data_IF_871803722967
#
_entry.id   IF_871803722967
#
_cell.length_a   1.000
_cell.length_b   1.000
_cell.length_c   1.000
_cell.angle_alpha   90.00
_cell.angle_beta   90.00
_cell.angle_gamma   90.00
#
_symmetry.space_group_name_H-M   'P 1'
#
loop_
_entity.id
_entity.type
_entity.pdbx_description
1 polymer ?
#
# COMPACT_ATOMS: atom_id res chain seq x y z
N UNK A 1 -72.72 -18.08 -9.48
CA UNK A 1 -71.93 -17.07 -8.45
C UNK A 1 -70.81 -17.91 -9.29
N UNK A 2 -69.85 -17.53 -9.86
CA UNK A 2 -68.66 -18.24 -10.42
C UNK A 2 -67.71 -16.65 -10.72
N UNK A 3 -66.94 -16.64 -9.47
CA UNK A 3 -65.65 -15.97 -9.70
C UNK A 3 -64.49 -15.85 -9.89
N UNK A 4 -64.06 -15.13 -10.68
CA UNK A 4 -62.70 -15.68 -11.94
C UNK A 4 -61.34 -15.40 -10.71
N UNK A 5 -60.48 -15.76 -10.52
CA UNK A 5 -59.45 -15.28 -10.31
C UNK A 5 -58.11 -14.84 -11.41
N UNK A 6 -58.53 -13.63 -12.24
CA UNK A 6 -57.40 -13.06 -12.81
C UNK A 6 -56.50 -12.36 -12.19
N UNK A 7 -56.34 -11.92 -11.25
CA UNK A 7 -55.54 -11.34 -10.14
C UNK A 7 -54.30 -11.63 -9.56
N UNK A 8 -54.25 -13.14 -9.53
CA UNK A 8 -53.27 -14.04 -9.37
C UNK A 8 -51.79 -14.34 -10.46
N UNK A 9 -51.87 -13.95 -11.38
CA UNK A 9 -50.99 -14.01 -12.76
C UNK A 9 -50.12 -12.99 -12.40
N UNK A 10 -50.76 -11.78 -12.48
CA UNK A 10 -50.10 -10.60 -12.75
C UNK A 10 -49.17 -10.07 -11.58
N UNK A 11 -48.87 -10.80 -10.27
CA UNK A 11 -48.07 -10.57 -8.99
C UNK A 11 -47.08 -11.35 -9.50
N UNK A 12 -46.75 -12.57 -10.54
CA UNK A 12 -45.70 -13.39 -10.67
C UNK A 12 -44.72 -13.00 -11.51
N UNK A 13 -45.47 -11.90 -12.49
CA UNK A 13 -44.44 -11.69 -13.51
C UNK A 13 -43.66 -10.29 -12.85
N UNK A 14 -43.88 -9.45 -12.18
CA UNK A 14 -43.68 -8.43 -11.44
C UNK A 14 -42.16 -8.82 -10.88
N UNK A 15 -42.43 -10.03 -9.92
CA UNK A 15 -41.39 -10.59 -8.83
C UNK A 15 -40.06 -11.00 -10.02
N UNK A 16 -39.95 -11.79 -10.89
CA UNK A 16 -39.35 -11.91 -11.69
C UNK A 16 -38.31 -10.74 -12.71
N UNK A 17 -39.40 -9.79 -13.22
CA UNK A 17 -38.30 -8.50 -13.89
C UNK A 17 -37.58 -8.18 -12.30
N UNK A 18 -38.02 -7.83 -10.78
CA UNK A 18 -37.40 -7.14 -10.45
C UNK A 18 -36.20 -8.08 -9.16
N UNK A 19 -36.28 -9.42 -9.67
CA UNK A 19 -35.21 -9.93 -9.23
C UNK A 19 -34.17 -10.03 -9.73
N UNK A 20 -33.87 -9.59 -11.78
CA UNK A 20 -33.13 -8.86 -12.15
C UNK A 20 -32.46 -8.10 -12.18
N UNK A 21 -33.08 -6.95 -12.12
CA UNK A 21 -32.77 -5.62 -11.88
C UNK A 21 -31.38 -5.63 -10.80
N UNK A 22 -31.43 -6.38 -9.78
CA UNK A 22 -30.95 -5.96 -8.42
C UNK A 22 -29.57 -6.49 -8.66
N UNK A 23 -28.98 -6.95 -9.67
CA UNK A 23 -27.59 -7.32 -9.73
C UNK A 23 -26.30 -6.61 -10.17
N UNK A 24 -26.91 -5.44 -10.34
CA UNK A 24 -25.97 -4.81 -10.83
C UNK A 24 -25.73 -3.01 -10.54
N UNK A 25 -25.16 -3.05 -9.23
CA UNK A 25 -24.42 -2.06 -8.08
C UNK A 25 -23.04 -2.46 -7.56
N UNK A 26 -22.66 -2.95 -8.30
CA UNK A 26 -21.25 -2.80 -8.16
C UNK A 26 -20.76 -1.91 -9.04
N UNK A 27 -20.79 -0.40 -8.94
CA UNK A 27 -19.74 0.06 -9.77
C UNK A 27 -18.46 -0.51 -9.94
N UNK A 28 -17.48 -1.88 -10.81
CA UNK A 28 -16.74 -1.89 -10.18
C UNK A 28 -15.62 -0.28 -10.90
N UNK A 29 -15.02 -0.07 -9.38
CA UNK A 29 -14.19 1.23 -10.20
C UNK A 29 -12.29 0.96 -10.33
N UNK A 30 -12.84 1.53 -11.61
CA UNK A 30 -11.46 1.28 -12.37
C UNK A 30 -9.94 2.12 -11.10
N UNK A 31 -8.99 0.84 -11.29
CA UNK A 31 -7.66 0.84 -10.84
C UNK A 31 -6.95 0.24 -11.15
N UNK A 32 -5.50 1.58 -10.86
CA UNK A 32 -4.26 0.99 -11.70
C UNK A 32 -3.64 0.21 -10.38
N UNK A 33 -2.92 -0.60 -11.02
CA UNK A 33 -1.84 -1.47 -10.48
C UNK A 33 -0.79 -1.96 -11.04
N UNK A 34 -0.18 -0.95 -10.09
CA UNK A 34 1.75 -0.84 -10.39
C UNK A 34 2.13 -1.69 -9.19
N UNK A 35 3.13 -2.14 -9.99
CA UNK A 35 4.35 -3.01 -8.92
C UNK A 35 5.84 -1.81 -8.97
N UNK A 36 6.53 -2.60 -7.94
CA UNK A 36 7.75 -1.72 -7.81
C UNK A 36 9.05 -2.97 -9.27
N UNK A 37 8.11 -4.21 -9.46
CA UNK A 37 9.11 -4.36 -10.84
C UNK A 37 8.60 -3.76 -11.88
N UNK A 38 7.87 -3.16 -12.09
CA UNK A 38 7.13 -2.36 -13.32
C UNK A 38 8.43 -1.10 -13.59
N UNK A 39 8.99 -0.60 -12.13
CA UNK A 39 10.31 0.78 -11.99
C UNK A 39 11.25 0.22 -11.73
N UNK A 40 11.67 -1.34 -12.76
CA UNK A 40 12.83 -1.55 -12.36
C UNK A 40 13.64 -2.60 -10.91
N UNK A 41 12.69 -2.30 -9.76
CA UNK A 41 13.32 -3.19 -8.90
C UNK A 41 13.81 -4.36 -9.27
N UNK A 42 14.45 -4.72 -8.13
CA UNK A 42 15.14 -6.00 -8.34
C UNK A 42 14.11 -7.36 -7.26
N UNK A 43 14.11 -6.59 -6.21
CA UNK A 43 13.01 -7.66 -5.38
C UNK A 43 13.62 -8.79 -4.70
N UNK A 44 15.21 -8.69 -4.48
CA UNK A 44 16.07 -9.78 -3.78
C UNK A 44 16.34 -9.78 -2.66
N UNK A 45 16.07 -8.25 -1.91
CA UNK A 45 16.53 -8.12 -0.57
C UNK A 45 17.75 -7.63 -0.59
N UNK A 46 18.42 -7.90 -1.60
CA UNK A 46 19.63 -6.97 -1.67
C UNK A 46 20.20 -5.77 -2.38
N UNK A 47 19.76 -5.88 -3.65
CA UNK A 47 19.72 -4.35 -4.18
C UNK A 47 18.96 -3.39 -3.63
N UNK A 48 19.42 -2.22 -3.97
CA UNK A 48 19.03 -0.90 -3.51
C UNK A 48 17.83 -0.80 -4.75
N UNK A 49 16.94 -1.24 -4.25
CA UNK A 49 15.51 -0.87 -4.79
C UNK A 49 14.95 0.57 -4.60
N UNK A 50 15.31 1.55 -3.55
CA UNK A 50 14.90 3.07 -3.19
C UNK A 50 14.29 3.59 -4.61
N UNK A 51 15.15 3.74 -5.69
CA UNK A 51 14.69 4.63 -6.38
C UNK A 51 13.50 4.43 -7.13
N UNK A 52 13.27 2.89 -7.37
CA UNK A 52 12.14 2.09 -8.18
C UNK A 52 10.86 2.48 -6.83
N UNK A 53 11.23 2.31 -5.88
CA UNK A 53 10.08 2.49 -4.94
C UNK A 53 9.58 4.00 -5.04
N UNK A 54 10.54 4.88 -5.35
CA UNK A 54 10.08 5.96 -5.35
C UNK A 54 9.16 6.58 -6.82
N UNK A 55 9.81 5.81 -7.52
CA UNK A 55 9.10 6.32 -9.47
C UNK A 55 8.17 5.50 -9.19
N UNK A 56 7.72 4.36 -8.73
CA UNK A 56 6.45 3.21 -8.34
C UNK A 56 5.20 4.46 -7.62
N UNK A 57 5.45 4.91 -6.48
CA UNK A 57 4.68 5.94 -5.59
C UNK A 57 4.54 7.29 -6.49
N UNK A 58 5.66 8.34 -7.03
CA UNK A 58 5.31 9.38 -8.13
C UNK A 58 4.33 8.42 -8.99
N UNK A 59 4.22 7.92 -9.60
CA UNK A 59 3.35 7.31 -10.38
C UNK A 59 1.91 7.10 -10.02
N UNK A 60 2.21 6.04 -9.00
CA UNK A 60 0.74 5.45 -7.79
C UNK A 60 -0.07 7.03 -7.80
N UNK A 61 0.69 8.06 -7.34
CA UNK A 61 0.53 9.15 -6.47
C UNK A 61 0.00 9.80 -7.70
N UNK A 62 0.20 9.97 -8.44
CA UNK A 62 -0.10 11.20 -10.13
C UNK A 62 -1.01 10.09 -10.95
N UNK A 63 -1.72 8.95 -10.39
CA UNK A 63 -2.51 8.87 -11.00
C UNK A 63 -3.99 9.38 -11.24
N UNK A 64 -4.72 9.34 -12.57
CA UNK A 64 -6.00 10.06 -12.52
C UNK A 64 -7.05 9.33 -12.07
N UNK A 65 -6.42 7.53 -11.76
CA UNK A 65 -7.73 7.27 -11.28
C UNK A 65 -7.72 5.72 -9.24
N UNK A 66 -8.10 5.24 -8.94
CA UNK A 66 -7.42 4.93 -7.73
C UNK A 66 -6.38 3.60 -8.07
N UNK A 67 -5.70 4.14 -7.38
CA UNK A 67 -3.63 3.32 -7.68
C UNK A 67 -4.15 2.23 -6.31
N UNK A 68 -3.53 1.12 -6.83
CA UNK A 68 -2.95 0.01 -5.83
C UNK A 68 -1.29 -0.33 -6.55
N UNK A 69 0.07 0.47 -5.55
CA UNK A 69 0.68 0.32 -5.83
C UNK A 69 1.46 -1.61 -4.48
N UNK A 70 1.48 -2.24 -5.50
CA UNK A 70 1.71 -3.40 -5.07
C UNK A 70 3.51 -3.84 -4.59
N UNK A 71 3.72 -4.46 -3.27
CA UNK A 71 5.00 -5.52 -3.26
C UNK A 71 4.44 -6.87 -3.19
N UNK A 72 4.90 -7.52 -4.51
CA UNK A 72 4.25 -8.58 -4.50
C UNK A 72 5.08 -9.79 -3.47
N UNK A 73 4.19 -10.78 -3.38
CA UNK A 73 4.65 -12.28 -2.81
C UNK A 73 5.98 -12.68 -3.41
N UNK A 74 6.63 -13.43 -1.97
CA UNK A 74 7.65 -14.02 -2.21
C UNK A 74 9.13 -13.02 -3.16
N UNK A 75 8.92 -11.95 -3.01
CA UNK A 75 10.12 -10.87 -3.12
C UNK A 75 9.95 -10.30 -2.09
N UNK A 76 11.86 -9.64 -2.19
CA UNK A 76 12.16 -8.67 -0.81
C UNK A 76 12.65 -7.12 -1.52
N UNK A 77 12.02 -6.55 -0.80
CA UNK A 77 12.77 -4.72 -1.67
C UNK A 77 13.26 -4.14 -0.45
N UNK A 78 15.08 -3.67 -0.61
CA UNK A 78 15.45 -2.72 0.35
C UNK A 78 15.82 -1.37 -0.29
N UNK A 79 14.89 -1.13 0.93
CA UNK A 79 15.05 0.31 0.80
C UNK A 79 15.55 1.10 1.79
N UNK A 80 16.28 1.88 0.93
CA UNK A 80 16.53 3.09 2.43
C UNK A 80 16.03 4.52 2.52
N UNK A 81 16.30 5.03 4.04
CA UNK A 81 15.43 6.22 4.27
C UNK A 81 14.87 6.93 2.95
N UNK A 82 13.88 6.82 2.72
CA UNK A 82 12.76 8.11 1.65
C UNK A 82 11.86 8.35 2.47
N UNK A 83 11.22 9.54 1.79
CA UNK A 83 10.27 10.56 1.69
C UNK A 83 9.19 10.44 0.58
N UNK A 84 8.19 9.88 0.98
CA UNK A 84 7.16 9.72 -0.33
C UNK A 84 6.18 10.96 -0.02
N UNK A 85 5.84 11.95 -1.25
CA UNK A 85 5.28 13.06 -0.69
C UNK A 85 3.86 12.99 -1.31
N UNK A 86 2.46 13.66 -0.84
CA UNK A 86 1.66 13.39 -2.13
C UNK A 86 1.56 14.82 -2.33
N UNK A 87 0.36 15.63 -2.43
CA UNK A 87 -0.58 15.17 -2.69
C UNK A 87 -0.75 14.24 -3.58
N UNK A 88 -1.69 13.53 -3.49
CA UNK A 88 -2.18 11.95 -4.68
C UNK A 88 -3.52 12.83 -5.18
N UNK A 89 -3.42 12.72 -6.61
CA UNK A 89 -4.89 13.29 -6.87
C UNK A 89 -6.59 11.78 -6.76
N UNK A 90 -5.73 10.87 -6.35
CA UNK A 90 -6.81 9.67 -6.07
C UNK A 90 -6.19 9.13 -5.23
N UNK A 91 -7.25 7.78 -4.68
CA UNK A 91 -6.88 7.16 -3.63
C UNK A 91 -5.66 6.17 -3.81
N UNK A 92 -4.77 5.81 -3.10
CA UNK A 92 -3.63 5.18 -3.34
C UNK A 92 -3.84 3.91 -2.49
N UNK A 93 -3.63 2.97 -2.31
CA UNK A 93 -3.35 1.45 -1.79
C UNK A 93 -2.36 1.37 -1.99
N UNK A 94 -1.09 1.42 -0.65
CA UNK A 94 -0.04 0.28 -1.07
C UNK A 94 -0.56 -1.19 -0.10
N UNK A 95 -0.17 -2.42 -1.19
CA UNK A 95 -0.52 -3.45 -1.14
C UNK A 95 0.87 -4.10 -0.77
N UNK A 96 1.39 -4.97 0.74
CA UNK A 96 2.71 -5.27 0.60
C UNK A 96 1.67 -6.49 0.98
N UNK A 97 2.17 -7.27 0.13
CA UNK A 97 1.91 -8.70 0.45
C UNK A 97 4.00 -9.56 0.66
N UNK A 98 4.60 -8.80 0.21
CA UNK A 98 6.16 -9.19 -0.13
C UNK A 98 6.72 -8.80 1.25
N UNK A 99 7.78 -8.31 1.36
CA UNK A 99 8.82 -7.41 1.96
C UNK A 99 9.82 -6.47 1.67
N UNK A 100 8.94 -5.24 2.51
CA UNK A 100 9.67 -4.27 2.43
C UNK A 100 11.07 -4.29 3.65
N UNK A 101 12.07 -4.26 3.52
CA UNK A 101 13.33 -4.82 4.44
C UNK A 101 14.20 -3.12 3.90
N UNK A 102 14.67 -2.63 5.24
CA UNK A 102 15.37 -1.89 5.83
C UNK A 102 16.90 -2.13 5.46
N UNK A 103 18.34 -1.20 5.43
CA UNK A 103 19.86 -1.66 5.39
C UNK A 103 19.72 -1.92 6.77
N UNK A 104 20.75 -2.52 7.23
CA UNK A 104 20.76 -3.10 8.67
C UNK A 104 21.62 -2.15 9.61
N UNK A 105 22.25 -1.65 8.95
CA UNK A 105 23.75 -0.84 10.08
C UNK A 105 22.79 0.72 10.18
N UNK A 106 22.76 1.31 11.00
CA UNK A 106 22.67 2.68 11.12
C UNK A 106 23.92 3.66 10.37
N UNK A 107 24.77 3.07 10.04
CA UNK A 107 25.65 3.77 8.87
C UNK A 107 25.56 3.94 7.64
N UNK A 108 24.91 2.98 6.92
CA UNK A 108 23.83 2.82 5.77
C UNK A 108 22.90 4.15 5.47
N UNK A 109 22.40 4.42 6.78
CA UNK A 109 21.60 5.37 6.62
C UNK A 109 22.22 7.02 6.38
N UNK A 110 23.79 6.99 6.72
CA UNK A 110 24.42 7.95 6.75
C UNK A 110 23.78 9.24 5.24
N UNK A 111 23.92 10.68 6.49
CA UNK A 111 23.28 11.28 4.86
C UNK A 111 21.83 11.67 5.06
N UNK A 112 21.26 11.07 5.45
CA UNK A 112 19.64 11.22 5.53
C UNK A 112 19.35 11.64 7.13
N UNK A 113 17.42 11.79 6.99
CA UNK A 113 17.21 11.85 8.79
C UNK A 113 17.16 10.38 9.16
N UNK A 114 18.30 10.20 10.37
CA UNK A 114 18.47 9.01 11.29
C UNK A 114 17.05 8.47 11.73
N UNK A 115 15.76 9.40 11.84
CA UNK A 115 14.42 9.22 12.41
C UNK A 115 13.29 9.09 11.59
N UNK A 116 13.60 9.08 10.41
CA UNK A 116 12.83 8.83 9.21
C UNK A 116 13.15 7.92 8.26
N UNK A 117 12.30 6.66 8.42
CA UNK A 117 12.56 5.23 7.23
C UNK A 117 11.85 5.65 6.12
N UNK A 118 10.66 5.21 5.85
CA UNK A 118 9.35 5.20 5.14
C UNK A 118 8.79 6.44 5.32
N UNK A 119 8.85 7.69 5.22
CA UNK A 119 8.39 8.95 5.74
C UNK A 119 7.22 9.27 4.91
N UNK A 120 6.51 8.63 4.65
CA UNK A 120 5.21 9.16 4.32
C UNK A 120 4.03 10.32 4.60
N UNK A 121 4.68 11.59 3.52
CA UNK A 121 3.88 12.85 4.31
C UNK A 121 2.49 13.90 2.78
N UNK A 122 1.49 14.51 3.55
CA UNK A 122 1.01 14.85 2.99
C UNK A 122 -0.27 13.97 1.62
N UNK A 123 -0.50 12.57 2.44
CA UNK A 123 -1.35 12.18 1.53
C UNK A 123 -2.70 12.25 2.18
N UNK A 124 -3.69 12.51 1.50
CA UNK A 124 -5.13 12.09 1.66
C UNK A 124 -5.22 10.70 1.04
N UNK A 125 -6.06 9.99 1.64
CA UNK A 125 -6.79 8.91 1.24
C UNK A 125 -5.88 7.27 0.84
N UNK A 126 -4.61 7.60 1.67
CA UNK A 126 -3.67 6.56 1.40
C UNK A 126 -4.24 5.45 2.36
N UNK A 127 -4.21 4.40 1.95
CA UNK A 127 -4.58 3.09 2.54
C UNK A 127 -3.34 1.71 2.45
N UNK A 128 -2.62 1.86 3.85
CA UNK A 128 -1.82 0.49 3.43
C UNK A 128 -2.07 -0.93 4.24
N UNK A 129 -1.65 -1.89 3.22
CA UNK A 129 -2.98 -3.30 2.90
C UNK A 129 -2.16 -4.18 3.05
N UNK A 130 -2.36 -5.73 2.78
CA UNK A 130 -2.00 -6.92 3.00
C UNK A 130 -1.48 -7.80 3.64
N UNK A 131 -0.80 -8.72 3.78
CA UNK A 131 -0.34 -9.45 5.21
C UNK A 131 1.23 -10.27 4.99
N UNK A 132 1.83 -9.06 4.04
CA UNK A 132 3.33 -8.49 4.03
C UNK A 132 4.05 -8.54 5.47
N UNK A 133 5.64 -7.83 5.14
CA UNK A 133 6.06 -7.41 6.27
C UNK A 133 7.11 -6.35 5.84
N UNK A 134 7.06 -5.61 6.59
CA UNK A 134 7.59 -4.17 6.65
C UNK A 134 9.11 -4.69 7.75
N UNK A 135 10.15 -5.27 7.58
CA UNK A 135 11.52 -4.98 8.17
C UNK A 135 12.04 -3.97 8.77
N UNK A 136 12.25 -3.34 9.02
CA UNK A 136 13.13 -2.51 10.12
C UNK A 136 14.87 -2.62 10.07
N UNK A 137 14.84 -3.95 10.42
CA UNK A 137 16.34 -4.52 10.85
C UNK A 137 16.73 -3.69 12.10
N UNK A 138 16.29 -3.81 13.19
CA UNK A 138 16.41 -2.42 14.25
C UNK A 138 17.16 -3.26 15.20
N UNK A 139 18.26 -4.57 15.14
CA UNK A 139 18.61 -4.84 16.34
C UNK A 139 19.84 -4.09 16.82
N UNK A 140 20.88 -3.07 15.59
CA UNK A 140 21.98 -2.49 15.48
C UNK A 140 21.35 -1.07 16.55
N UNK A 141 20.53 -0.70 15.90
CA UNK A 141 20.04 0.22 16.12
C UNK A 141 19.60 0.80 17.54
N UNK A 142 19.10 -0.63 18.18
CA UNK A 142 18.61 -1.05 19.44
C UNK A 142 19.78 -0.81 20.21
N UNK A 143 20.87 -1.66 19.94
CA UNK A 143 22.43 -1.71 20.28
C UNK A 143 22.90 -0.82 20.50
N UNK A 144 23.18 0.17 19.64
CA UNK A 144 23.46 1.30 19.66
C UNK A 144 22.56 2.45 20.19
N UNK A 145 21.65 2.61 20.79
CA UNK A 145 20.91 3.14 21.30
C UNK A 145 21.27 3.70 22.91
N UNK A 146 21.70 5.14 23.14
CA UNK A 146 22.01 5.60 24.43
C UNK A 146 20.52 5.60 25.84
N UNK A 147 18.94 5.22 24.97
CA UNK A 147 18.08 4.68 25.84
C UNK A 147 18.36 3.89 26.54
N UNK A 148 19.40 2.86 25.63
CA UNK A 148 19.47 1.25 26.34
C UNK A 148 21.06 1.13 27.39
N UNK A 149 21.79 2.38 26.67
CA UNK A 149 22.96 1.90 27.07
C UNK A 149 23.40 3.36 27.89
N UNK A 150 22.94 3.27 29.50
CA UNK A 150 22.74 4.47 30.25
C UNK A 150 24.34 5.22 30.59
N UNK A 151 25.41 4.97 29.93
CA UNK A 151 26.64 5.46 29.87
C UNK A 151 27.06 6.46 28.54
N UNK A 152 26.10 6.26 27.56
CA UNK A 152 26.08 7.21 27.10
C UNK A 152 25.11 8.41 26.56
N UNK A 153 25.33 9.45 26.85
CA UNK A 153 24.30 10.68 26.67
C UNK A 153 23.71 10.66 25.66
N UNK A 154 22.17 10.66 25.59
CA UNK A 154 21.26 10.67 24.26
C UNK A 154 20.96 12.39 23.76
N UNK A 155 22.12 12.52 22.93
CA UNK A 155 22.80 13.50 21.87
C UNK A 155 21.65 13.34 20.45
N UNK A 156 21.40 14.31 20.03
CA UNK A 156 20.21 14.09 18.62
C UNK A 156 21.17 13.20 17.73
N UNK A 157 21.10 12.20 17.25
CA UNK A 157 21.65 11.35 16.48
C UNK A 157 21.73 12.13 14.93
#
# INVERSE_FOLDING_TARGET
MVRTPAASVLRVLVALVGAAVLCFSGAAEARVLLTLDDFGAVGDGIANDTQAFVDAWTAACGSEEQAVLAVPVAKAYRIWPVQLAGPCKMKLNLLIAGTIVAPASPDEWAGRDPMKWLYIYGVDGLSVSGGGTIDGVGQEWWARSCKRKKTQPCNTM
#
